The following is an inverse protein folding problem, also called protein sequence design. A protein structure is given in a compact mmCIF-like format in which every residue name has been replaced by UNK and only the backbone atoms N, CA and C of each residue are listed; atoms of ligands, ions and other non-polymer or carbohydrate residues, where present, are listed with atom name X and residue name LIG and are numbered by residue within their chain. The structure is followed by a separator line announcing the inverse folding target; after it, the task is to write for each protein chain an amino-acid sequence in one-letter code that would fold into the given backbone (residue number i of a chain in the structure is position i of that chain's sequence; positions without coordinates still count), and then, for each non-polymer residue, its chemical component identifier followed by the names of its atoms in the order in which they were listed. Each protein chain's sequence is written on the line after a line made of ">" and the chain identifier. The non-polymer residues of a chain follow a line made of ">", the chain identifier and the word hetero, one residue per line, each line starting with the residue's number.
data_IF_564968804272
#
_entry.id   IF_564968804272
#
_cell.length_a   1.000
_cell.length_b   1.000
_cell.length_c   1.000
_cell.angle_alpha   90.00
_cell.angle_beta   90.00
_cell.angle_gamma   90.00
#
_symmetry.space_group_name_H-M   'P 1'
#
loop_
_entity.id
_entity.type
_entity.pdbx_description
1 polymer ?
#
# COMPACT_ATOMS: atom_id res chain seq x y z
N UNK A 1 1.10 5.82 -15.43
CA UNK A 1 0.69 5.73 -16.60
C UNK A 1 -0.68 6.14 -17.29
N UNK A 2 -1.74 5.81 -16.60
CA UNK A 2 -2.96 6.15 -16.92
C UNK A 2 -3.36 7.65 -16.69
N UNK A 3 -3.61 8.45 -17.86
CA UNK A 3 -4.05 9.97 -17.61
C UNK A 3 -5.18 10.22 -17.24
N UNK A 4 -5.99 9.67 -16.53
CA UNK A 4 -7.14 9.60 -15.56
C UNK A 4 -6.60 9.61 -14.47
N UNK A 5 -5.66 8.97 -13.76
CA UNK A 5 -4.73 9.23 -13.08
C UNK A 5 -3.90 10.80 -12.44
N UNK A 6 -3.34 11.53 -13.47
CA UNK A 6 -3.06 12.79 -13.39
C UNK A 6 -3.85 13.86 -13.96
N UNK A 7 -5.24 13.29 -14.35
CA UNK A 7 -5.93 14.54 -13.73
C UNK A 7 -6.45 14.66 -12.46
N UNK A 8 -6.68 13.40 -11.78
CA UNK A 8 -7.25 13.12 -10.03
C UNK A 8 -6.29 13.96 -9.47
N UNK A 9 -4.63 13.61 -9.70
CA UNK A 9 -3.54 13.99 -9.14
C UNK A 9 -3.81 15.50 -9.01
N UNK A 10 -3.84 16.01 -10.28
CA UNK A 10 -3.94 17.62 -10.38
C UNK A 10 -5.14 18.35 -9.51
N UNK A 11 -5.95 17.96 -9.55
CA UNK A 11 -7.29 18.44 -9.13
C UNK A 11 -7.56 18.17 -7.71
N UNK A 12 -6.75 16.85 -7.15
CA UNK A 12 -6.78 17.06 -5.73
C UNK A 12 -5.30 17.83 -4.74
N UNK A 13 -4.59 17.70 -5.41
CA UNK A 13 -3.70 19.06 -4.90
C UNK A 13 -3.99 20.55 -5.02
N UNK A 14 -4.86 20.61 -5.96
CA UNK A 14 -6.09 21.86 -6.16
C UNK A 14 -6.66 22.37 -5.02
N UNK A 15 -7.52 21.17 -4.97
CA UNK A 15 -8.29 21.42 -3.87
C UNK A 15 -8.03 20.74 -2.20
N UNK A 16 -6.24 20.58 -2.09
CA UNK A 16 -6.15 20.50 -0.50
C UNK A 16 -7.04 19.36 -0.24
N UNK A 17 -7.00 18.69 -0.54
CA UNK A 17 -7.48 16.97 0.23
C UNK A 17 -6.64 16.74 1.08
N UNK A 18 -6.36 17.21 2.20
CA UNK A 18 -5.35 16.66 3.18
C UNK A 18 -5.84 15.32 4.08
N UNK A 19 -6.99 15.03 3.88
CA UNK A 19 -7.46 13.58 4.21
C UNK A 19 -7.04 12.78 3.30
N UNK A 20 -6.48 12.66 1.97
CA UNK A 20 -6.00 11.93 0.91
C UNK A 20 -4.67 11.41 1.26
N UNK A 21 -4.25 10.12 1.44
CA UNK A 21 -2.82 9.66 1.68
C UNK A 21 -3.36 8.13 0.41
N UNK A 22 -2.40 8.25 -0.92
CA UNK A 22 -1.92 7.12 -1.34
C UNK A 22 -0.39 6.60 -1.32
N UNK A 23 -0.55 5.18 -0.99
CA UNK A 23 0.38 4.88 -0.75
C UNK A 23 0.76 3.90 -2.39
N UNK A 24 1.76 4.27 -2.90
CA UNK A 24 2.02 3.98 -4.15
C UNK A 24 2.70 2.56 -4.53
N UNK A 25 2.68 1.49 -4.62
CA UNK A 25 3.51 0.45 -5.02
C UNK A 25 4.45 0.82 -5.93
N UNK A 26 5.77 1.21 -5.45
CA UNK A 26 7.04 1.55 -6.58
C UNK A 26 7.86 -0.05 -6.60
N UNK A 27 7.18 -0.56 -7.82
CA UNK A 27 7.91 -2.34 -7.59
C UNK A 27 8.96 -1.85 -9.05
N UNK A 28 8.79 -1.37 -9.75
CA UNK A 28 9.83 -0.99 -10.81
C UNK A 28 9.40 -2.26 -11.71
N UNK A 29 7.83 -2.59 -11.76
CA UNK A 29 7.74 -3.88 -12.66
C UNK A 29 6.24 -3.58 -13.36
N UNK A 30 6.14 -3.98 -14.74
CA UNK A 30 4.74 -3.93 -15.12
C UNK A 30 4.54 -5.36 -16.18
N UNK A 31 3.33 -5.75 -16.40
CA UNK A 31 2.84 -6.98 -17.51
C UNK A 31 4.04 -7.38 -18.09
N UNK A 32 4.36 -6.27 -19.25
CA UNK A 32 5.70 -6.30 -19.95
C UNK A 32 7.13 -6.57 -19.21
N UNK A 33 6.94 -6.40 -18.35
CA UNK A 33 8.40 -6.44 -17.70
C UNK A 33 8.94 -5.51 -16.59
N UNK A 34 10.02 -4.98 -17.19
CA UNK A 34 10.57 -3.49 -15.84
C UNK A 34 9.90 -2.75 -16.79
N UNK A 35 9.71 -1.25 -15.50
CA UNK A 35 8.85 -0.13 -16.14
C UNK A 35 9.46 0.43 -17.23
N UNK A 36 11.11 0.77 -17.12
CA UNK A 36 11.81 1.31 -17.95
C UNK A 36 11.55 1.15 -19.74
N UNK A 37 11.21 0.20 -19.91
CA UNK A 37 10.56 -0.35 -21.06
C UNK A 37 9.89 1.00 -22.26
N UNK A 38 9.26 1.56 -21.02
CA UNK A 38 7.95 2.16 -21.60
C UNK A 38 7.81 3.72 -20.32
N UNK A 39 7.73 3.62 -18.99
CA UNK A 39 7.78 4.54 -18.06
C UNK A 39 9.33 4.90 -17.63
N UNK A 40 9.20 6.59 -18.37
CA UNK A 40 10.74 7.14 -17.73
C UNK A 40 10.07 8.75 -16.85
N UNK A 41 9.15 8.64 -16.26
CA UNK A 41 8.61 9.81 -15.60
C UNK A 41 9.19 9.68 -14.51
N UNK A 42 9.77 11.01 -13.39
CA UNK A 42 9.61 10.75 -11.92
C UNK A 42 8.21 11.09 -11.04
N UNK A 43 7.75 9.95 -10.96
CA UNK A 43 6.44 10.08 -10.16
C UNK A 43 6.72 10.78 -8.75
N UNK A 44 7.40 10.40 -7.71
CA UNK A 44 7.99 11.84 -6.69
C UNK A 44 7.57 13.16 -7.22
N UNK A 45 8.05 13.52 -8.28
CA UNK A 45 8.36 15.21 -8.77
C UNK A 45 7.04 15.69 -9.19
N UNK A 46 6.39 14.68 -10.11
CA UNK A 46 4.78 14.77 -10.63
C UNK A 46 3.86 15.20 -9.72
N UNK A 47 4.14 14.61 -8.53
CA UNK A 47 3.46 15.06 -7.29
C UNK A 47 3.70 15.48 -6.72
N UNK A 48 4.83 16.01 -6.08
CA UNK A 48 5.31 17.70 -5.88
C UNK A 48 5.29 18.63 -6.29
N UNK A 49 5.03 18.90 -7.94
CA UNK A 49 4.64 19.76 -8.80
C UNK A 49 2.60 19.98 -9.23
N UNK A 50 2.27 18.87 -8.21
CA UNK A 50 0.71 18.77 -8.36
C UNK A 50 0.14 19.43 -7.09
N UNK A 51 1.38 19.93 -6.01
CA UNK A 51 1.12 20.34 -4.83
C UNK A 51 0.71 19.33 -3.68
N UNK A 52 1.22 18.30 -3.45
CA UNK A 52 1.45 17.08 -2.69
C UNK A 52 2.36 16.88 -1.94
N UNK A 53 1.93 16.18 -0.83
CA UNK A 53 3.11 16.11 0.32
C UNK A 53 3.64 14.49 -0.52
N UNK A 54 4.80 14.56 -0.54
CA UNK A 54 5.63 13.19 -0.48
C UNK A 54 6.49 12.89 -0.07
N UNK A 55 6.72 11.16 0.24
CA UNK A 55 7.48 10.54 1.23
C UNK A 55 8.26 9.48 0.24
N UNK A 56 9.05 9.05 -0.02
CA UNK A 56 9.92 7.88 -0.67
C UNK A 56 10.31 7.29 0.70
N UNK A 57 9.89 5.65 0.81
CA UNK A 57 9.91 4.99 1.79
C UNK A 57 10.31 3.15 1.10
N UNK A 58 11.14 2.77 1.83
CA UNK A 58 11.32 0.83 1.60
C UNK A 58 9.92 0.66 1.90
N UNK A 59 9.62 -0.29 1.15
CA UNK A 59 7.91 -1.19 1.67
C UNK A 59 7.89 -1.91 2.68
N UNK A 60 9.81 -2.31 2.51
CA UNK A 60 9.83 -3.73 3.59
C UNK A 60 10.35 -3.46 4.89
N UNK A 61 10.54 -1.92 5.33
CA UNK A 61 10.72 -1.79 6.29
C UNK A 61 8.98 -0.82 7.02
N UNK A 62 8.14 -1.40 7.98
CA UNK A 62 7.26 -1.29 7.98
C UNK A 62 7.43 -0.08 8.73
N UNK A 63 8.53 0.33 10.03
CA UNK A 63 8.68 1.55 10.72
C UNK A 63 8.63 2.54 9.96
N UNK A 64 9.39 2.63 9.05
CA UNK A 64 9.78 3.79 8.30
C UNK A 64 7.77 3.85 7.24
N UNK A 65 7.22 3.06 6.66
CA UNK A 65 5.71 3.07 6.35
C UNK A 65 4.89 4.03 7.44
N UNK A 66 5.28 3.40 8.66
CA UNK A 66 4.09 3.66 9.56
C UNK A 66 4.34 5.11 9.70
N UNK A 67 5.65 5.56 10.03
CA UNK A 67 6.06 7.04 10.42
C UNK A 67 5.53 7.95 9.25
N UNK A 68 6.03 7.50 7.90
CA UNK A 68 5.12 8.39 6.46
C UNK A 68 3.63 8.66 6.94
N UNK A 69 2.85 7.21 7.21
CA UNK A 69 1.66 7.03 7.32
C UNK A 69 1.08 8.35 8.39
N UNK A 70 1.73 8.00 9.82
CA UNK A 70 1.44 9.09 10.36
C UNK A 70 1.46 10.70 10.51
N UNK A 71 2.85 10.58 9.29
CA UNK A 71 2.82 12.45 9.14
C UNK A 71 1.92 13.01 8.18
N UNK A 72 1.09 12.04 7.60
CA UNK A 72 0.09 12.63 6.34
C UNK A 72 -1.34 13.25 7.36
N UNK A 73 -1.45 12.92 8.92
CA UNK A 73 -2.19 13.63 9.63
C UNK A 73 -2.08 14.52 9.98
N UNK A 74 -1.06 15.14 9.90
CA UNK A 74 -0.38 16.91 10.51
C UNK A 74 -0.31 17.58 8.63
N UNK A 75 -0.53 16.92 7.64
CA UNK A 75 -0.74 17.44 6.70
C UNK A 75 -1.68 18.30 5.81
N UNK A 76 -1.52 19.48 5.13
CA UNK A 76 -2.24 20.57 5.17
C UNK A 76 -2.80 20.28 3.40
N UNK A 77 -2.32 18.92 2.84
CA UNK A 77 -2.26 18.74 1.47
C UNK A 77 -2.50 17.43 1.17
N UNK A 78 -3.00 16.58 -0.40
CA UNK A 78 -2.77 14.99 0.11
C UNK A 78 -1.42 14.71 0.10
N UNK A 79 -1.26 13.59 0.28
CA UNK A 79 -0.34 13.01 0.30
C UNK A 79 0.43 11.66 -0.39
N UNK A 80 1.72 11.85 -1.12
CA UNK A 80 1.90 10.20 -1.91
C UNK A 80 3.04 9.90 -0.83
N UNK A 81 3.10 8.27 -0.61
CA UNK A 81 4.12 8.04 -0.45
C UNK A 81 4.22 6.91 -1.28
N UNK A 82 5.03 6.67 -1.84
CA UNK A 82 6.09 6.37 -2.63
C UNK A 82 6.96 4.87 -1.85
N UNK A 83 5.87 3.68 -1.86
CA UNK A 83 6.76 2.43 -1.27
C UNK A 83 7.63 1.39 -1.88
N UNK A 84 8.98 2.20 -2.30
CA UNK A 84 10.17 1.05 -2.97
C UNK A 84 9.97 -0.20 -2.31
N UNK A 85 9.11 -1.43 -3.62
CA UNK A 85 8.98 -2.97 -3.17
C UNK A 85 9.84 -3.61 -4.46
N UNK A 86 9.67 -4.46 -3.88
CA UNK A 86 10.11 -5.57 -4.81
C UNK A 86 8.60 -6.96 -4.99
N UNK A 87 8.14 -6.91 -6.33
CA UNK A 87 7.23 -7.79 -6.40
C UNK A 87 7.24 -9.19 -6.02
N UNK A 88 6.51 -10.09 -5.62
CA UNK A 88 7.20 -10.98 -5.27
C UNK A 88 8.38 -11.59 -4.11
N UNK A 89 8.50 -10.65 -3.59
CA UNK A 89 9.45 -11.00 -2.66
C UNK A 89 8.95 -11.85 -1.50
N UNK A 90 10.02 -13.11 -1.36
CA UNK A 90 10.28 -13.66 -0.63
C UNK A 90 10.00 -15.29 -1.48
N UNK A 91 9.55 -15.24 -3.00
CA UNK A 91 9.83 -16.12 -3.89
C UNK A 91 10.83 -15.94 -4.50
N UNK A 92 12.07 -16.84 -3.97
CA UNK A 92 13.53 -16.35 -4.44
C UNK A 92 13.95 -16.80 -5.81
N UNK A 93 13.30 -17.30 -6.86
CA UNK A 93 13.82 -17.67 -8.47
C UNK A 93 12.41 -16.50 -9.27
N UNK A 94 11.57 -16.14 -8.60
CA UNK A 94 10.78 -15.29 -9.48
C UNK A 94 10.51 -13.85 -8.67
N UNK A 95 11.09 -13.43 -7.46
CA UNK A 95 10.79 -12.03 -6.96
C UNK A 95 11.42 -11.02 -8.18
N UNK A 96 10.93 -10.15 -8.18
CA UNK A 96 11.21 -8.78 -9.13
C UNK A 96 11.23 -9.25 -10.54
N UNK A 97 10.50 -10.15 -10.86
CA UNK A 97 9.90 -10.17 -12.14
C UNK A 97 8.25 -10.04 -12.56
N UNK A 98 8.17 -9.67 -13.73
CA UNK A 98 6.83 -10.13 -14.70
C UNK A 98 6.34 -11.23 -14.41
N UNK A 99 6.83 -12.33 -14.36
CA UNK A 99 6.35 -13.77 -14.19
C UNK A 99 5.43 -14.20 -12.85
N UNK A 100 5.95 -13.22 -11.93
CA UNK A 100 5.22 -13.01 -10.35
C UNK A 100 3.27 -12.43 -10.57
N UNK A 101 3.70 -11.54 -11.51
CA UNK A 101 2.38 -10.41 -11.31
C UNK A 101 0.85 -11.02 -11.84
N UNK A 102 0.84 -12.35 -12.84
CA UNK A 102 -0.39 -12.72 -12.84
C UNK A 102 -0.57 -13.84 -13.37
N UNK A 103 0.35 -15.20 -12.44
CA UNK A 103 0.37 -16.64 -12.35
C UNK A 103 0.14 -16.74 -11.28
N UNK A 104 0.33 -18.02 -10.62
CA UNK A 104 0.34 -19.12 -9.71
C UNK A 104 2.03 -18.99 -9.80
N UNK A 105 3.08 -19.41 -8.60
CA UNK A 105 4.18 -19.74 -8.48
C UNK A 105 4.17 -20.83 -8.75
N UNK A 106 3.45 -21.87 -8.46
CA UNK A 106 3.87 -22.88 -8.70
C UNK A 106 4.24 -23.56 -7.64
N UNK A 107 4.23 -24.97 -7.78
CA UNK A 107 4.76 -25.73 -6.19
C UNK A 107 6.22 -25.58 -6.14
N UNK A 108 7.07 -26.30 -6.43
CA UNK A 108 8.36 -25.80 -6.40
C UNK A 108 8.75 -24.54 -5.62
N UNK A 109 8.33 -23.89 -6.54
CA UNK A 109 8.39 -22.20 -6.00
C UNK A 109 7.89 -22.13 -4.93
N UNK A 110 6.85 -22.44 -4.49
CA UNK A 110 5.88 -22.19 -3.31
C UNK A 110 6.67 -22.83 -2.02
N UNK A 111 6.94 -23.96 -2.42
CA UNK A 111 8.10 -24.20 -1.49
C UNK A 111 9.58 -23.96 -1.00
N UNK A 112 9.76 -23.41 -1.92
CA UNK A 112 10.87 -22.44 -2.13
C UNK A 112 10.50 -21.32 -1.14
N UNK A 113 9.63 -20.45 -1.17
CA UNK A 113 9.06 -19.32 -0.95
C UNK A 113 9.16 -19.94 0.77
N UNK A 114 8.35 -20.85 1.47
CA UNK A 114 7.92 -20.95 2.73
C UNK A 114 9.38 -21.16 3.64
N UNK A 115 10.34 -21.63 2.31
CA UNK A 115 11.81 -22.09 3.12
C UNK A 115 12.88 -20.67 3.40
N UNK A 116 12.74 -19.79 2.88
CA UNK A 116 13.00 -19.11 2.84
C UNK A 116 12.78 -17.88 3.55
N UNK A 117 11.12 -17.90 3.54
CA UNK A 117 10.36 -16.78 4.22
C UNK A 117 10.69 -17.65 6.01
N UNK A 118 10.79 -18.95 6.12
CA UNK A 118 10.56 -19.44 7.55
C UNK A 118 9.34 -20.25 7.90
N UNK A 119 8.63 -20.01 7.30
CA UNK A 119 7.07 -20.43 7.07
C UNK A 119 6.72 -22.01 7.21
N UNK A 120 6.87 -22.04 7.99
CA UNK A 120 6.67 -23.96 8.50
C UNK A 120 4.95 -24.13 8.15
N UNK A 121 4.06 -23.30 7.81
CA UNK A 121 2.74 -23.86 8.04
C UNK A 121 2.45 -24.25 6.58
N UNK A 122 0.90 -25.11 6.91
CA UNK A 122 0.39 -25.43 5.80
C UNK A 122 -0.03 -24.82 4.91
N UNK A 123 -0.90 -25.20 3.24
CA UNK A 123 -1.73 -24.13 2.77
C UNK A 123 -2.89 -23.92 3.49
N UNK A 124 -3.32 -22.75 3.87
CA UNK A 124 -4.35 -22.11 4.44
C UNK A 124 -4.29 -22.35 6.15
N UNK A 125 -3.17 -22.72 6.57
CA UNK A 125 -3.11 -22.98 8.05
C UNK A 125 -2.59 -21.10 8.60
N UNK A 126 -3.05 -20.75 9.59
CA UNK A 126 -3.08 -19.36 9.89
C UNK A 126 -2.46 -19.18 11.21
N UNK A 127 -1.33 -19.35 11.90
CA UNK A 127 -1.07 -19.57 12.98
C UNK A 127 -2.15 -18.44 13.95
N UNK A 128 -1.96 -19.14 15.29
CA UNK A 128 -3.18 -18.50 16.27
C UNK A 128 -2.89 -17.16 16.26
N UNK A 129 -1.56 -16.93 16.96
CA UNK A 129 -1.11 -15.46 17.23
C UNK A 129 -1.25 -14.46 16.40
N UNK A 130 -0.99 -15.13 14.69
CA UNK A 130 -1.66 -13.97 13.84
C UNK A 130 -2.88 -13.72 13.76
N UNK A 131 -3.47 -14.96 13.48
CA UNK A 131 -5.55 -14.79 13.41
C UNK A 131 -5.92 -13.71 15.08
N UNK A 132 -5.47 -14.25 15.62
CA UNK A 132 -5.98 -13.27 17.54
C UNK A 132 -5.41 -11.74 17.12
N UNK A 133 -4.33 -11.46 16.42
CA UNK A 133 -4.02 -9.85 16.31
C UNK A 133 -4.66 -9.52 15.30
N UNK A 134 -4.93 -10.68 14.21
CA UNK A 134 -6.13 -9.47 13.21
C UNK A 134 -7.69 -9.42 13.75
N UNK A 135 -7.82 -10.40 14.58
CA UNK A 135 -9.34 -10.16 14.94
C UNK A 135 -9.30 -9.19 16.27
N UNK A 136 -8.21 -8.93 16.86
CA UNK A 136 -8.05 -7.71 18.00
C UNK A 136 -7.88 -6.24 17.33
N UNK A 137 -7.35 -6.37 16.21
CA UNK A 137 -7.36 -4.83 15.23
C UNK A 137 -9.02 -4.71 15.21
N UNK A 138 -10.15 -5.59 14.61
CA UNK A 138 -11.17 -5.46 14.03
C UNK A 138 -11.92 -4.92 15.78
N UNK A 139 -11.54 -5.40 16.58
CA UNK A 139 -12.20 -5.53 17.84
C UNK A 139 -12.15 -4.16 18.59
N UNK A 140 -10.46 -3.64 18.19
CA UNK A 140 -10.37 -2.01 18.52
C UNK A 140 -12.00 -1.08 17.91
N UNK A 141 -12.00 -0.97 16.77
CA UNK A 141 -12.91 -0.24 16.46
C UNK A 141 -14.22 -0.11 16.46
N UNK A 142 -13.95 -1.24 17.86
CA UNK A 142 -15.96 -0.96 18.43
C UNK A 142 -16.44 -0.01 19.01
N UNK A 143 -15.48 0.81 19.52
CA UNK A 143 -16.10 1.89 20.58
C UNK A 143 -16.25 3.13 19.44
N UNK A 144 -15.27 3.35 18.44
CA UNK A 144 -14.80 4.49 17.36
C UNK A 144 -16.63 4.31 16.98
N UNK A 145 -16.67 2.41 16.06
CA UNK A 145 -18.28 3.03 15.64
C UNK A 145 -19.36 3.21 16.40
N UNK A 146 -19.62 2.47 17.72
CA UNK A 146 -20.68 2.99 18.25
C UNK A 146 -20.66 4.68 18.73
N UNK A 147 -20.01 5.13 19.04
CA UNK A 147 -19.53 6.86 19.14
C UNK A 147 -20.32 7.41 18.42
N UNK A 148 -19.36 6.89 16.97
CA UNK A 148 -19.91 7.53 15.36
C UNK A 148 -21.24 7.26 15.27
N UNK A 149 -22.25 6.42 15.98
CA UNK A 149 -23.89 5.92 15.61
C UNK A 149 -24.09 6.73 16.57
N UNK A 150 -24.20 6.77 17.92
CA UNK A 150 -24.59 7.91 18.83
C UNK A 150 -24.40 9.17 18.31
N UNK A 151 -23.42 9.77 17.88
CA UNK A 151 -23.34 11.08 16.82
C UNK A 151 -24.67 11.17 15.71
N UNK A 152 -24.46 10.09 15.11
CA UNK A 152 -25.31 10.18 14.28
C UNK A 152 -26.79 9.72 14.48
N UNK A 153 -27.47 9.60 15.06
CA UNK A 153 -28.45 9.49 15.75
C UNK A 153 -28.88 10.54 16.31
N UNK A 154 -27.83 11.47 16.59
CA UNK A 154 -28.05 13.02 17.70
C UNK A 154 -28.01 14.30 16.49
N UNK A 155 -28.31 14.18 15.04
CA UNK A 155 -27.44 14.65 14.32
C UNK A 155 -28.96 15.30 14.01
N UNK A 156 -29.94 14.62 14.18
CA UNK A 156 -31.14 15.09 13.23
C UNK A 156 -31.36 14.64 11.97
N UNK A 157 -32.53 14.43 11.10
CA UNK A 157 -32.68 14.73 10.04
C UNK A 157 -32.42 16.20 9.73
N UNK A 158 -31.68 16.07 8.31
CA UNK A 158 -31.07 17.61 7.89
C UNK A 158 -32.38 18.21 7.07
#
# INVERSE_FOLDING_TARGET
>A
MEGISHEAISLAGHLRLSKLAVLWDDNSVCIDGPTDLAVSDDQPARFRASGWQVFEVDAHDIGAVDTALARTRDSDRPTLIACRSTIGFGAPNKAGTAAVHGAPLGADELDAARAALGWPHGPFDLPRQVRENWLASGRRCRAAYTAWQSRLAAAGEA
#
